data_IF_097422480115
#
_entry.id   IF_097422480115
#
_cell.length_a   1.000
_cell.length_b   1.000
_cell.length_c   1.000
_cell.angle_alpha   90.00
_cell.angle_beta   90.00
_cell.angle_gamma   90.00
#
_symmetry.space_group_name_H-M   'P 1'
#
loop_
_entity.id
_entity.type
_entity.pdbx_description
1 polymer ?
#
# COMPACT_ATOMS: atom_id res chain seq x y z
N UNK A 1 -12.00 -16.83 -4.94
CA UNK A 1 -12.99 -16.16 -4.76
C UNK A 1 -12.82 -14.64 -4.07
N UNK A 2 -13.10 -13.62 -4.62
CA UNK A 2 -13.27 -12.30 -3.74
C UNK A 2 -14.65 -12.40 -2.61
N UNK A 3 -14.03 -11.98 -1.44
CA UNK A 3 -15.28 -11.61 -0.90
C UNK A 3 -15.49 -10.50 -0.27
N UNK A 4 -16.67 -9.90 -0.65
CA UNK A 4 -17.26 -8.34 0.51
C UNK A 4 -17.27 -9.07 1.46
N UNK A 5 -16.57 -8.04 2.98
CA UNK A 5 -16.61 -7.93 4.07
C UNK A 5 -17.48 -6.88 4.65
N UNK A 6 -18.55 -6.88 4.54
CA UNK A 6 -19.54 -5.64 5.37
C UNK A 6 -19.82 -5.58 7.03
N UNK A 7 -19.65 -4.86 7.50
CA UNK A 7 -19.78 -4.77 8.74
C UNK A 7 -20.80 -4.04 9.44
N UNK A 8 -21.73 -4.43 9.91
CA UNK A 8 -22.73 -3.64 10.09
C UNK A 8 -22.45 -3.27 11.23
N UNK A 9 -22.86 -1.44 11.06
CA UNK A 9 -22.56 -0.91 12.71
C UNK A 9 -23.92 -0.50 12.66
N UNK A 10 -24.51 -1.36 14.01
CA UNK A 10 -25.58 -0.68 14.93
C UNK A 10 -25.00 0.71 15.61
N UNK A 11 -25.82 1.70 14.48
CA UNK A 11 -25.65 3.58 14.71
C UNK A 11 -26.99 4.28 14.60
N UNK A 12 -26.78 5.59 15.19
CA UNK A 12 -27.94 5.91 14.95
C UNK A 12 -27.81 6.73 13.98
N UNK A 13 -28.59 7.04 12.86
CA UNK A 13 -28.64 8.35 11.57
C UNK A 13 -27.95 8.05 10.54
N UNK A 14 -28.28 7.73 9.62
CA UNK A 14 -27.12 7.67 8.14
C UNK A 14 -26.42 6.33 8.26
N UNK A 15 -27.26 5.30 7.51
CA UNK A 15 -26.02 4.32 7.38
C UNK A 15 -25.32 4.32 6.37
N UNK A 16 -23.73 4.45 6.15
CA UNK A 16 -22.94 4.50 5.06
C UNK A 16 -22.11 2.97 5.30
N UNK A 17 -22.51 2.58 4.21
CA UNK A 17 -22.29 0.59 4.47
C UNK A 17 -20.72 0.39 4.16
N UNK A 18 -20.01 0.72 4.98
CA UNK A 18 -18.60 0.37 5.25
C UNK A 18 -18.02 -0.96 4.73
N UNK A 19 -17.69 -1.12 3.67
CA UNK A 19 -17.53 -2.66 3.43
C UNK A 19 -16.03 -2.94 2.83
N UNK A 20 -15.73 -3.67 3.69
CA UNK A 20 -14.29 -3.95 3.68
C UNK A 20 -13.72 -5.31 2.33
N UNK A 21 -12.99 -4.71 1.29
CA UNK A 21 -12.32 -5.90 0.93
C UNK A 21 -11.32 -6.65 1.28
N UNK A 22 -11.19 -7.92 1.40
CA UNK A 22 -10.42 -8.91 2.14
C UNK A 22 -9.30 -9.22 0.29
N UNK A 23 -7.74 -8.83 0.82
CA UNK A 23 -6.86 -8.94 -0.14
C UNK A 23 -6.39 -10.55 0.48
N UNK A 24 -5.52 -11.35 -0.13
CA UNK A 24 -4.76 -12.06 0.26
C UNK A 24 -3.35 -11.41 0.07
N UNK A 25 -2.53 -11.95 0.98
CA UNK A 25 -1.24 -11.70 1.07
C UNK A 25 -0.85 -13.03 0.83
N UNK A 26 0.10 -12.86 -0.06
CA UNK A 26 1.53 -14.01 -0.50
C UNK A 26 2.83 -13.89 -0.45
N UNK A 27 3.71 -14.79 -0.41
CA UNK A 27 4.62 -14.95 -0.63
C UNK A 27 5.33 -15.71 -1.20
N UNK A 28 6.66 -15.95 -1.51
CA UNK A 28 7.81 -17.07 -2.11
C UNK A 28 9.54 -17.11 -0.91
N UNK A 29 9.12 -18.01 -0.75
CA UNK A 29 10.69 -18.27 -0.19
C UNK A 29 11.63 -19.23 -1.33
N UNK A 30 11.23 -19.05 -2.62
CA UNK A 30 12.24 -20.25 -3.80
C UNK A 30 13.21 -19.45 -3.90
N UNK A 31 14.52 -20.41 -4.26
CA UNK A 31 15.96 -19.87 -4.46
C UNK A 31 16.12 -20.37 -5.96
N UNK A 32 15.27 -20.44 -7.05
CA UNK A 32 15.04 -20.97 -8.36
C UNK A 32 13.93 -20.16 -8.87
N UNK A 33 14.05 -20.31 -10.35
CA UNK A 33 12.96 -19.41 -11.50
C UNK A 33 11.71 -19.86 -10.84
N UNK A 34 11.78 -21.01 -10.35
CA UNK A 34 10.41 -21.45 -10.17
C UNK A 34 9.10 -20.72 -8.89
N UNK A 35 8.94 -19.76 -8.95
CA UNK A 35 8.55 -18.74 -7.41
C UNK A 35 7.14 -19.29 -7.14
N UNK A 36 7.13 -20.24 -6.67
CA UNK A 36 5.87 -20.91 -5.56
C UNK A 36 5.32 -19.57 -4.65
N UNK A 37 4.57 -19.32 -5.45
CA UNK A 37 3.64 -18.31 -4.02
C UNK A 37 2.46 -19.56 -3.23
N UNK A 38 2.76 -18.60 -1.91
CA UNK A 38 1.45 -19.68 -1.02
C UNK A 38 1.25 -18.39 0.25
N UNK A 39 0.06 -18.48 0.76
CA UNK A 39 -0.89 -17.42 1.30
C UNK A 39 -0.39 -17.21 2.77
N UNK A 40 0.07 -16.11 2.83
CA UNK A 40 0.98 -15.83 3.94
C UNK A 40 -0.12 -14.91 5.11
N UNK A 41 -1.15 -14.60 4.68
CA UNK A 41 -2.36 -14.09 5.56
C UNK A 41 -2.96 -13.04 4.56
N UNK A 42 -3.85 -12.08 5.15
CA UNK A 42 -4.73 -11.48 4.46
C UNK A 42 -4.72 -9.90 4.85
N UNK A 43 -4.99 -9.02 3.96
CA UNK A 43 -5.25 -7.55 4.10
C UNK A 43 -6.66 -7.21 4.34
N UNK A 44 -7.27 -6.55 5.07
CA UNK A 44 -8.64 -5.74 4.97
C UNK A 44 -8.08 -4.44 5.12
N UNK A 45 -8.95 -4.05 3.43
CA UNK A 45 -9.24 -2.54 2.84
C UNK A 45 -10.64 -2.13 3.34
N UNK A 46 -10.33 -0.81 4.29
CA UNK A 46 -11.52 -0.11 4.20
C UNK A 46 -12.11 1.10 3.23
N UNK A 47 -12.72 0.83 2.76
CA UNK A 47 -12.78 2.10 1.55
C UNK A 47 -14.20 3.20 1.83
N UNK A 48 -14.31 3.64 3.02
CA UNK A 48 -15.59 4.31 2.99
C UNK A 48 -14.72 6.32 2.67
N UNK A 49 -13.82 6.16 3.89
CA UNK A 49 -13.01 7.66 4.67
C UNK A 49 -11.79 7.61 4.67
N UNK A 50 -12.16 6.68 5.60
CA UNK A 50 -10.26 6.32 6.14
C UNK A 50 -9.72 4.81 5.46
N UNK A 51 -9.05 5.16 5.14
CA UNK A 51 -8.42 4.04 3.87
C UNK A 51 -7.35 3.61 5.11
N UNK A 52 -7.76 2.48 5.99
CA UNK A 52 -7.22 1.42 6.72
C UNK A 52 -6.68 0.16 6.27
N UNK A 53 -5.80 -0.27 6.82
CA UNK A 53 -5.31 -1.71 5.86
C UNK A 53 -4.87 -2.39 7.15
N UNK A 54 -5.47 -3.38 7.14
CA UNK A 54 -5.32 -4.35 8.43
C UNK A 54 -4.18 -5.75 8.12
N UNK A 55 -3.63 -6.10 8.89
CA UNK A 55 -2.90 -7.51 8.12
C UNK A 55 -3.15 -8.65 9.47
N UNK A 56 -3.84 -9.59 8.91
CA UNK A 56 -3.84 -10.43 9.79
C UNK A 56 -2.42 -11.76 9.78
N UNK A 57 -1.88 -11.46 10.71
CA UNK A 57 -0.40 -12.34 10.75
C UNK A 57 -0.69 -13.45 11.20
N UNK A 58 0.04 -14.60 11.32
CA UNK A 58 0.52 -15.81 11.52
C UNK A 58 2.41 -15.55 11.50
N UNK A 59 2.62 -16.16 13.19
CA UNK A 59 3.96 -16.73 13.01
C UNK A 59 4.78 -17.03 12.34
N UNK A 60 6.12 -17.17 11.92
CA UNK A 60 6.77 -18.34 11.34
C UNK A 60 6.51 -19.81 11.79
N UNK A 61 6.41 -20.71 11.09
CA UNK A 61 6.96 -22.02 11.10
C UNK A 61 8.44 -22.38 11.27
N UNK A 62 8.87 -23.44 11.84
CA UNK A 62 10.25 -24.22 11.91
C UNK A 62 10.85 -24.21 10.42
N UNK A 63 9.97 -24.71 9.58
CA UNK A 63 10.53 -24.38 7.89
C UNK A 63 10.29 -23.36 7.53
N UNK A 64 9.83 -22.09 8.11
CA UNK A 64 9.88 -21.41 7.27
C UNK A 64 11.06 -20.31 7.57
N UNK A 65 11.17 -20.28 9.27
CA UNK A 65 12.60 -20.00 9.36
C UNK A 65 13.67 -20.46 9.10
N UNK A 66 13.90 -21.75 8.29
CA UNK A 66 14.44 -22.37 7.94
C UNK A 66 15.00 -21.77 6.60
N UNK A 67 14.32 -21.98 6.01
CA UNK A 67 14.14 -21.25 4.72
C UNK A 67 14.65 -20.15 4.52
N UNK A 68 14.18 -19.00 5.67
CA UNK A 68 14.78 -17.83 5.84
C UNK A 68 16.59 -17.57 6.17
N UNK A 69 16.65 -18.35 6.77
CA UNK A 69 18.34 -18.62 6.95
C UNK A 69 18.98 -18.62 5.48
N UNK A 70 18.44 -19.77 4.81
CA UNK A 70 18.44 -20.35 3.64
C UNK A 70 18.91 -19.40 2.35
N UNK A 71 17.84 -18.47 2.20
CA UNK A 71 17.71 -17.42 1.71
C UNK A 71 19.01 -16.23 2.37
N UNK A 72 18.98 -16.03 3.29
CA UNK A 72 20.30 -14.56 3.74
C UNK A 72 21.04 -15.67 3.50
N UNK A 73 21.92 -16.31 3.74
CA UNK A 73 22.89 -17.72 3.36
C UNK A 73 23.19 -17.22 2.19
N UNK A 74 22.34 -17.50 0.80
CA UNK A 74 22.94 -17.91 -0.51
C UNK A 74 22.62 -16.28 -1.14
N UNK A 75 22.43 -15.13 -0.45
CA UNK A 75 21.78 -13.92 -0.91
C UNK A 75 20.80 -13.92 -1.57
N UNK A 76 19.38 -14.53 -1.12
CA UNK A 76 18.30 -15.10 -1.66
C UNK A 76 17.83 -13.93 -1.89
N UNK A 77 16.11 -13.37 -2.73
CA UNK A 77 14.95 -12.76 -2.35
C UNK A 77 13.61 -13.34 -1.51
N UNK A 78 13.21 -13.09 -0.25
CA UNK A 78 12.31 -13.15 -0.09
C UNK A 78 11.53 -12.27 -0.95
N UNK A 79 9.91 -13.16 -1.29
CA UNK A 79 9.28 -12.12 -2.64
C UNK A 79 7.71 -12.20 -1.80
N UNK A 80 7.04 -10.92 -2.02
CA UNK A 80 5.63 -10.82 -1.80
C UNK A 80 4.49 -10.97 -3.15
N UNK A 81 3.63 -11.01 -2.78
CA UNK A 81 2.32 -10.33 -3.88
C UNK A 81 1.21 -10.49 -2.95
N UNK A 82 0.46 -9.60 -3.95
CA UNK A 82 -1.37 -9.14 -3.24
C UNK A 82 -1.61 -9.06 -4.54
N UNK A 83 -3.04 -9.48 -5.25
CA UNK A 83 -4.30 -8.75 -6.13
C UNK A 83 -4.08 -7.66 -6.53
N UNK A 84 -3.85 -6.96 -7.60
CA UNK A 84 -3.66 -5.79 -7.94
C UNK A 84 -5.23 -5.26 -8.31
N UNK A 85 -6.29 -6.19 -8.30
CA UNK A 85 -8.03 -5.76 -8.44
C UNK A 85 -8.40 -5.81 -7.04
N UNK A 86 -8.49 -5.05 -6.46
CA UNK A 86 -9.31 -4.95 -5.08
C UNK A 86 -11.01 -5.08 -5.42
N UNK A 87 -11.26 -4.08 -6.42
CA UNK A 87 -13.18 -3.96 -6.42
C UNK A 87 -13.25 -4.22 -8.20
N UNK A 88 -14.60 -3.75 -8.28
CA UNK A 88 -15.65 -3.35 -9.45
C UNK A 88 -14.88 -2.64 -10.24
N UNK A 89 -14.60 -1.45 -9.50
CA UNK A 89 -14.08 -0.08 -10.45
C UNK A 89 -12.99 -0.17 -10.34
N UNK A 90 -12.29 1.10 -11.22
CA UNK A 90 -11.02 1.14 -11.56
C UNK A 90 -10.30 2.02 -10.97
N UNK A 91 -11.02 2.23 -10.48
CA UNK A 91 -10.81 3.61 -9.42
C UNK A 91 -10.08 2.93 -8.25
N UNK A 92 -9.93 2.03 -7.40
CA UNK A 92 -9.93 1.24 -6.31
C UNK A 92 -8.69 0.21 -6.78
N UNK A 93 -7.59 0.57 -8.08
CA UNK A 93 -6.63 -0.30 -7.99
C UNK A 93 -5.51 -0.45 -6.84
N UNK A 94 -4.85 -1.60 -6.78
CA UNK A 94 -3.58 -1.17 -6.30
C UNK A 94 -2.20 -0.84 -7.22
N UNK A 95 -1.79 0.28 -7.46
CA UNK A 95 -0.91 0.79 -8.48
C UNK A 95 0.46 -0.41 -8.09
N UNK A 96 0.71 0.06 -6.98
CA UNK A 96 2.00 -1.10 -6.96
C UNK A 96 2.35 -0.95 -5.02
N UNK A 97 3.07 -2.11 -4.63
CA UNK A 97 3.96 -2.03 -3.26
C UNK A 97 5.24 -1.87 -3.16
N UNK A 98 5.49 -1.30 -2.14
CA UNK A 98 6.64 -1.91 -1.66
C UNK A 98 7.01 -2.51 -0.33
N UNK A 99 8.28 -2.73 -0.18
CA UNK A 99 9.06 -3.37 1.06
C UNK A 99 9.80 -3.00 1.71
N UNK A 100 9.75 -2.43 2.82
CA UNK A 100 11.15 -2.07 3.45
C UNK A 100 11.17 -2.87 5.02
N UNK A 101 13.16 -3.41 5.26
CA UNK A 101 13.53 -4.03 5.92
C UNK A 101 14.00 -3.38 7.11
N UNK A 102 13.34 -2.81 8.55
CA UNK A 102 14.19 -2.37 9.69
C UNK A 102 14.53 -3.04 10.32
N UNK A 103 16.40 -2.92 10.69
CA UNK A 103 17.26 -2.05 10.07
C UNK A 103 17.12 -3.16 8.82
N UNK A 104 18.07 -1.90 7.71
CA UNK A 104 17.88 -2.66 6.03
C UNK A 104 19.47 -3.19 5.47
N UNK A 105 19.97 -3.25 6.88
CA UNK A 105 21.48 -3.82 6.56
C UNK A 105 22.10 -4.99 7.48
N UNK A 106 22.84 -5.90 6.21
CA UNK A 106 23.32 -6.99 6.77
C UNK A 106 24.75 -7.37 7.10
N UNK A 107 24.47 -7.70 8.31
CA UNK A 107 25.58 -7.49 9.20
C UNK A 107 26.72 -8.91 10.02
N UNK A 108 26.18 -9.73 9.34
CA UNK A 108 26.66 -11.19 9.58
C UNK A 108 26.35 -12.14 10.63
N UNK A 109 25.62 -11.35 11.02
CA UNK A 109 25.16 -11.94 12.66
C UNK A 109 24.20 -13.45 12.58
N UNK A 110 24.74 -14.27 13.29
CA UNK A 110 23.79 -15.20 13.95
C UNK A 110 22.28 -14.88 14.60
N UNK A 111 21.21 -15.54 14.50
CA UNK A 111 20.16 -14.89 14.78
C UNK A 111 19.36 -16.06 15.44
N UNK A 112 18.86 -16.23 16.26
CA UNK A 112 17.89 -17.82 17.13
C UNK A 112 16.97 -16.77 16.37
N UNK A 113 15.63 -18.50 16.56
CA UNK A 113 14.96 -18.75 16.54
C UNK A 113 13.79 -17.72 16.67
N UNK A 114 13.61 -17.42 17.99
CA UNK A 114 13.08 -17.07 19.01
C UNK A 114 13.06 -15.52 18.74
N UNK A 115 13.95 -14.54 17.80
CA UNK A 115 14.39 -13.61 17.06
C UNK A 115 13.68 -13.41 15.88
N UNK A 116 13.49 -14.70 15.53
CA UNK A 116 12.61 -14.37 14.07
C UNK A 116 11.22 -14.32 14.16
N UNK A 117 10.43 -13.36 15.04
CA UNK A 117 9.42 -12.76 15.32
C UNK A 117 8.75 -12.37 13.98
N UNK A 118 8.36 -12.15 12.96
CA UNK A 118 8.28 -11.45 11.58
C UNK A 118 7.02 -10.25 11.66
N UNK A 119 7.35 -9.54 12.89
CA UNK A 119 6.62 -8.23 12.60
C UNK A 119 6.47 -7.20 11.71
N UNK A 120 5.22 -7.15 10.64
CA UNK A 120 4.94 -7.00 9.88
C UNK A 120 3.87 -5.25 9.86
N UNK A 121 4.25 -4.51 9.88
CA UNK A 121 3.42 -3.40 9.79
C UNK A 121 2.70 -2.83 8.55
N UNK A 122 2.16 -2.47 7.92
CA UNK A 122 1.59 -2.12 6.84
C UNK A 122 0.81 -0.76 6.43
N UNK A 123 1.37 0.39 5.76
CA UNK A 123 0.72 1.45 5.46
C UNK A 123 0.31 1.71 3.52
N UNK A 124 -1.00 2.43 4.14
CA UNK A 124 -1.57 3.28 2.79
C UNK A 124 -1.23 4.10 2.25
N UNK A 125 -0.12 4.14 1.01
CA UNK A 125 0.02 6.06 0.40
C UNK A 125 -0.54 6.11 -0.47
N UNK A 126 -1.54 7.10 -0.64
CA UNK A 126 -2.66 7.73 -1.83
C UNK A 126 -1.63 8.69 -2.95
N UNK A 127 -1.87 8.27 -3.56
CA UNK A 127 -1.24 10.06 -4.70
C UNK A 127 -1.85 11.46 -4.18
N UNK A 128 -1.21 12.28 -3.48
CA UNK A 128 -1.63 13.57 -3.51
C UNK A 128 -1.62 14.61 -4.43
N UNK A 129 -2.81 15.27 -4.38
CA UNK A 129 -2.81 15.69 -5.67
C UNK A 129 -1.79 17.18 -6.00
N UNK A 130 -1.66 17.39 -6.22
CA UNK A 130 -0.09 18.59 -6.74
C UNK A 130 -0.11 20.02 -5.95
N UNK A 131 0.50 21.08 -6.20
CA UNK A 131 0.36 22.37 -5.78
C UNK A 131 -0.08 22.76 -6.82
N UNK A 132 -1.29 23.46 -7.02
CA UNK A 132 -2.14 24.03 -8.41
C UNK A 132 -0.93 25.04 -8.76
N UNK A 133 -0.56 25.09 -9.77
CA UNK A 133 0.96 25.95 -10.29
C UNK A 133 0.22 27.51 -10.78
N UNK A 134 1.09 28.50 -10.08
CA UNK A 134 0.91 30.00 -10.11
C UNK A 134 0.94 30.43 -11.74
N UNK A 135 0.81 30.00 -12.67
CA UNK A 135 0.70 30.24 -13.42
C UNK A 135 -0.51 30.12 -14.39
N UNK A 136 -1.63 29.86 -13.57
CA UNK A 136 -3.26 30.79 -13.56
C UNK A 136 -3.35 31.65 -13.00
N UNK A 137 -2.54 32.31 -11.74
CA UNK A 137 -2.79 33.66 -11.16
C UNK A 137 -2.43 34.62 -11.77
N UNK A 138 -0.54 34.11 -12.85
CA UNK A 138 -0.10 34.87 -13.34
C UNK A 138 -0.76 35.57 -14.84
N UNK A 139 -1.54 34.52 -15.65
CA UNK A 139 -2.43 34.90 -16.63
C UNK A 139 -3.03 35.89 -16.28
N UNK A 140 -3.96 35.96 -15.16
CA UNK A 140 -5.29 36.29 -14.78
C UNK A 140 -4.84 37.95 -14.23
N UNK A 141 -3.42 37.94 -13.74
CA UNK A 141 -2.82 39.68 -13.98
C UNK A 141 -2.58 39.52 -14.97
N UNK A 142 -1.86 39.09 -15.99
CA UNK A 142 -2.08 39.73 -17.30
C UNK A 142 -3.03 40.17 -18.02
N UNK A 143 -4.26 39.58 -17.92
CA UNK A 143 -5.25 39.85 -18.42
C UNK A 143 -6.16 40.96 -17.92
N UNK A 144 -6.11 41.09 -16.23
CA UNK A 144 -6.42 42.50 -15.83
C UNK A 144 -5.10 43.60 -15.95
N UNK A 145 -4.48 43.31 -16.15
CA UNK A 145 -3.37 44.68 -16.55
C UNK A 145 -3.28 44.92 -17.89
N UNK A 146 -3.88 44.37 -19.11
CA UNK A 146 -4.34 44.50 -20.21
C UNK A 146 -5.54 45.02 -20.52
N UNK A 147 -6.59 44.66 -19.38
CA UNK A 147 -7.74 45.23 -19.27
C UNK A 147 -7.73 46.14 -18.69
N UNK A 148 -6.63 46.86 -17.75
CA UNK A 148 -6.78 47.81 -17.37
C UNK A 148 -6.25 49.27 -18.37
N UNK A 149 -4.84 48.73 -19.00
CA UNK A 149 -4.43 49.62 -19.50
C UNK A 149 -5.42 49.72 -21.15
N UNK A 150 -5.89 49.22 -21.26
CA UNK A 150 -6.84 49.08 -22.63
C UNK A 150 -8.48 50.06 -22.43
N UNK A 151 -8.65 50.54 -20.64
CA UNK A 151 -9.30 51.27 -20.43
C UNK A 151 -8.93 52.70 -20.12
N UNK A 152 -7.64 52.54 -20.01
CA UNK A 152 -6.99 54.14 -20.03
C UNK A 152 -6.16 54.49 -21.45
N UNK A 153 -6.31 54.21 -21.95
CA UNK A 153 -5.45 54.66 -23.29
C UNK A 153 -4.28 55.95 -23.36
N UNK A 154 -4.33 56.50 -22.45
CA UNK A 154 -4.00 57.77 -22.62
C UNK A 154 -2.93 58.10 -20.77
N UNK A 155 -1.85 57.87 -21.21
CA UNK A 155 -0.53 58.69 -20.72
C UNK A 155 0.46 58.24 -21.71
#
# INVERSE_FOLDING_TARGET
>A
AQASVCRLKTGDGRETESCGTNLELEHSFELDDGINFKKRGSLIWSGATEQSISVLRKQLTEDERNKLRDIANLNGLYRIRIPRKLGVTEESNVVGISIVTFPGSCNGAEVEDVDLEMNTTVYVHQPVAAAVPETAAFIERLEMEQAQKAKNPQE
#
